data_IF_498929078281
#
_entry.id   IF_498929078281
#
_cell.length_a   1.000
_cell.length_b   1.000
_cell.length_c   1.000
_cell.angle_alpha   90.00
_cell.angle_beta   90.00
_cell.angle_gamma   90.00
#
_symmetry.space_group_name_H-M   'P 1'
#
loop_
_entity.id
_entity.type
_entity.pdbx_description
1 polymer ?
#
# COMPACT_ATOMS: atom_id res chain seq x y z
N UNK A 1 -2.58 17.21 -3.78
CA UNK A 1 -1.04 16.54 -3.88
C UNK A 1 -0.93 15.44 -3.08
N UNK A 2 -1.21 14.00 -3.56
CA UNK A 2 -1.03 13.10 -2.38
C UNK A 2 0.19 12.79 -2.80
N UNK A 3 0.97 12.67 -1.15
CA UNK A 3 2.48 12.47 -1.27
C UNK A 3 2.64 11.05 -0.74
N UNK A 4 3.20 9.73 -1.16
CA UNK A 4 3.38 8.62 -0.37
C UNK A 4 4.75 8.69 -0.25
N UNK A 5 5.08 8.38 1.49
CA UNK A 5 6.90 8.26 1.67
C UNK A 5 6.72 7.25 2.20
N UNK A 6 7.60 6.70 1.73
CA UNK A 6 8.33 5.33 2.45
C UNK A 6 8.37 5.71 3.75
N UNK A 7 7.78 5.99 5.02
CA UNK A 7 8.17 5.70 6.02
C UNK A 7 8.89 4.49 6.70
N UNK A 8 10.09 4.03 7.26
CA UNK A 8 11.01 3.17 7.51
C UNK A 8 9.74 2.90 8.68
N UNK A 9 8.74 3.39 8.82
CA UNK A 9 7.68 2.82 9.93
C UNK A 9 6.12 1.80 9.82
N UNK A 10 5.97 2.04 8.23
CA UNK A 10 4.70 1.44 7.71
C UNK A 10 5.26 0.90 6.76
N UNK A 11 5.15 -0.56 7.36
CA UNK A 11 5.53 -1.73 6.45
C UNK A 11 4.80 -1.69 4.89
N UNK A 12 5.67 -1.92 4.48
CA UNK A 12 5.17 -2.09 2.77
C UNK A 12 4.73 -3.86 2.78
N UNK A 13 4.05 -4.45 2.63
CA UNK A 13 3.30 -5.71 2.80
C UNK A 13 2.90 -6.25 1.84
N UNK A 14 2.67 -7.52 1.84
CA UNK A 14 1.42 -8.60 0.57
C UNK A 14 0.48 -8.98 1.70
N UNK A 15 -1.00 -8.57 1.04
CA UNK A 15 -1.90 -8.92 2.08
C UNK A 15 -2.23 -10.15 1.46
N UNK A 16 -2.58 -10.93 2.90
CA UNK A 16 -3.36 -12.75 2.14
C UNK A 16 -3.78 -13.13 1.07
N UNK A 17 -4.92 -11.99 0.50
CA UNK A 17 -5.62 -11.80 -1.08
C UNK A 17 -4.66 -11.79 -1.79
N UNK A 18 -3.44 -11.28 -1.91
CA UNK A 18 -2.58 -10.79 -2.87
C UNK A 18 -1.14 -11.68 -3.00
N UNK A 19 -1.24 -12.55 -2.05
CA UNK A 19 -0.19 -13.57 -1.77
C UNK A 19 0.42 -14.14 -2.79
N UNK A 20 -0.93 -14.73 -4.05
CA UNK A 20 -0.46 -15.80 -5.78
C UNK A 20 -0.92 -14.49 -6.63
N UNK A 21 -1.14 -12.74 -6.47
CA UNK A 21 -0.99 -12.16 -7.43
C UNK A 21 0.33 -12.44 -8.41
N UNK A 22 0.12 -12.06 -9.57
CA UNK A 22 1.22 -12.00 -10.61
C UNK A 22 0.26 -10.88 -11.72
N UNK A 23 1.23 -9.26 -11.70
CA UNK A 23 2.50 -9.26 -10.99
C UNK A 23 1.97 -9.38 -9.11
N UNK A 24 2.70 -9.33 -8.56
CA UNK A 24 2.81 -9.45 -6.83
C UNK A 24 2.64 -7.66 -6.34
N UNK A 25 1.13 -8.18 -5.86
CA UNK A 25 0.61 -6.79 -5.19
C UNK A 25 1.18 -6.18 -4.13
N UNK A 26 1.74 -5.29 -3.78
CA UNK A 26 1.97 -4.77 -2.68
C UNK A 26 1.28 -3.54 -2.09
N UNK A 27 0.84 -3.36 -0.50
CA UNK A 27 0.08 -2.55 0.06
C UNK A 27 1.05 -1.43 1.50
N UNK A 28 0.10 -0.56 1.10
CA UNK A 28 1.13 0.47 2.14
C UNK A 28 -0.33 1.23 2.77
N UNK A 29 0.31 1.88 3.84
CA UNK A 29 -1.08 3.48 4.05
C UNK A 29 0.22 4.50 4.11
N UNK A 30 -0.21 5.89 2.85
CA UNK A 30 0.09 6.66 2.82
C UNK A 30 -0.55 7.94 3.87
N UNK A 31 -0.85 8.58 3.48
CA UNK A 31 -1.05 9.84 3.89
C UNK A 31 -1.10 11.38 2.98
N UNK A 32 -2.32 12.02 2.63
CA UNK A 32 -2.98 13.45 2.17
C UNK A 32 -2.61 14.19 2.63
N UNK A 33 -2.00 15.55 2.36
CA UNK A 33 -1.59 16.67 2.68
C UNK A 33 -2.28 17.10 3.99
N UNK A 34 -3.59 16.88 4.12
CA UNK A 34 -4.40 17.11 5.45
C UNK A 34 -4.14 16.02 6.85
N UNK A 35 -3.23 15.19 6.63
CA UNK A 35 -3.07 13.97 7.33
C UNK A 35 -4.03 12.93 7.25
N UNK A 36 -4.61 12.45 6.16
CA UNK A 36 -5.71 11.73 6.05
C UNK A 36 -5.37 10.43 6.03
N UNK A 37 -5.44 8.98 6.42
CA UNK A 37 -4.69 7.99 5.93
C UNK A 37 -5.13 7.94 4.46
N UNK A 38 -4.52 7.14 3.66
CA UNK A 38 -5.13 6.75 2.28
C UNK A 38 -4.33 4.93 2.12
N UNK A 39 -5.39 4.59 1.96
CA UNK A 39 -5.30 2.76 1.51
C UNK A 39 -4.18 3.35 0.06
N UNK A 40 -2.75 2.42 -0.13
CA UNK A 40 -2.17 2.49 -1.56
C UNK A 40 -2.44 0.65 -1.99
N UNK A 41 -2.52 0.38 -3.06
CA UNK A 41 -2.57 -0.99 -3.33
C UNK A 41 -1.42 -0.47 -5.08
N UNK A 42 -0.35 -1.10 -4.95
CA UNK A 42 0.40 -0.79 -6.11
C UNK A 42 1.54 -2.82 -6.64
N UNK A 43 1.88 -2.23 -7.49
CA UNK A 43 3.09 -3.09 -8.18
C UNK A 43 4.50 -2.29 -8.73
N UNK A 44 5.44 -3.19 -8.52
CA UNK A 44 6.58 -2.68 -8.71
C UNK A 44 6.51 -3.55 -10.64
N UNK A 45 6.96 -2.09 -11.13
CA UNK A 45 7.44 -2.45 -12.68
C UNK A 45 8.86 -2.29 -13.23
N UNK A 46 9.44 -2.55 -13.92
CA UNK A 46 10.81 -2.20 -14.39
C UNK A 46 11.75 -2.21 -13.65
N UNK A 47 11.92 -3.86 -13.25
CA UNK A 47 12.48 -4.46 -12.38
C UNK A 47 12.32 -3.13 -10.72
N UNK A 48 11.71 -2.93 -10.19
CA UNK A 48 11.38 -2.07 -9.18
C UNK A 48 11.56 -0.52 -9.28
N UNK A 49 12.05 -0.28 -10.39
CA UNK A 49 11.77 1.50 -10.61
C UNK A 49 10.81 2.33 -11.16
N UNK A 50 9.94 1.87 -11.17
CA UNK A 50 8.29 2.13 -11.17
C UNK A 50 7.02 1.62 -10.22
N UNK A 51 6.87 2.51 -9.77
CA UNK A 51 5.34 1.94 -9.00
C UNK A 51 4.38 2.66 -9.18
N UNK A 52 3.76 1.78 -9.88
CA UNK A 52 2.45 1.56 -10.56
C UNK A 52 1.21 2.08 -9.20
N UNK A 53 0.67 2.77 -9.06
CA UNK A 53 -1.17 2.79 -8.33
C UNK A 53 -1.64 2.73 -8.67
N UNK A 54 -2.44 1.56 -8.25
CA UNK A 54 -4.12 1.12 -9.24
C UNK A 54 -5.00 1.51 -8.10
N UNK A 55 -4.79 1.65 -6.78
CA UNK A 55 -5.65 1.68 -5.91
C UNK A 55 -5.25 2.43 -4.68
N UNK A 56 -5.99 3.86 -4.69
CA UNK A 56 -6.01 4.60 -3.60
C UNK A 56 -7.23 5.22 -3.15
N UNK A 57 -7.81 4.92 -1.63
CA UNK A 57 -8.97 5.28 -1.52
C UNK A 57 -8.40 6.04 -0.06
N UNK A 58 -9.40 6.25 0.73
CA UNK A 58 -9.02 6.54 2.31
C UNK A 58 -8.97 5.31 2.95
N UNK A 59 -7.80 5.06 3.82
CA UNK A 59 -7.92 4.25 4.49
C UNK A 59 -9.12 3.74 5.21
N UNK A 60 -9.54 2.65 5.69
CA UNK A 60 -10.64 2.00 6.01
C UNK A 60 -10.12 1.46 7.39
N UNK A 61 -10.45 1.06 8.77
CA UNK A 61 -10.17 0.49 9.57
C UNK A 61 -9.91 -1.61 9.45
N UNK A 62 -10.86 -1.61 8.55
CA UNK A 62 -10.43 -3.21 7.74
C UNK A 62 -9.06 -3.00 7.25
N UNK A 63 -8.45 -2.18 6.46
CA UNK A 63 -7.66 -1.98 5.69
C UNK A 63 -6.06 -2.33 6.65
N UNK A 64 -6.09 -1.26 7.38
CA UNK A 64 -5.30 -1.22 8.64
C UNK A 64 -4.90 -2.67 9.20
N UNK A 65 -6.54 -2.97 9.56
CA UNK A 65 -5.95 -4.21 10.35
C UNK A 65 -5.34 -5.69 9.49
N UNK A 66 -5.76 -5.34 8.04
CA UNK A 66 -5.21 -6.26 7.49
C UNK A 66 -3.81 -6.34 6.84
N UNK A 67 -3.06 -4.99 7.30
CA UNK A 67 -1.78 -5.26 7.68
C UNK A 67 -1.05 -4.90 8.70
N UNK A 68 -1.95 -4.81 9.45
CA UNK A 68 -1.72 -5.43 11.10
C UNK A 68 -1.47 -6.70 11.30
N UNK A 69 -2.33 -7.00 10.75
CA UNK A 69 -2.48 -9.08 10.83
C UNK A 69 -1.07 -9.41 10.73
N UNK A 70 -0.22 -10.24 10.88
CA UNK A 70 1.26 -11.15 10.57
C UNK A 70 0.53 -12.30 9.99
N UNK A 71 0.64 -12.42 8.56
CA UNK A 71 0.69 -13.64 7.44
C UNK A 71 2.06 -14.89 8.26
#
# INVERSE_FOLDING_TARGET
MISAYRSGVHAIRIRKRDLNSDPQRWATIGFESSGRAVELVFVYADWGETVLIFHANYATNGFIRELAERN
#
